data_IF_627688470470
#
_entry.id   IF_627688470470
#
_cell.length_a   1.000
_cell.length_b   1.000
_cell.length_c   1.000
_cell.angle_alpha   90.00
_cell.angle_beta   90.00
_cell.angle_gamma   90.00
#
_symmetry.space_group_name_H-M   'P 1'
#
loop_
_entity.id
_entity.type
_entity.pdbx_description
1 polymer ?
#
# COMPACT_ATOMS: atom_id res chain seq x y z
N UNK A 1 3.68 -3.83 5.83
CA UNK A 1 3.18 -4.00 4.02
C UNK A 1 4.19 -2.56 3.29
N UNK A 2 3.92 -1.76 4.21
CA UNK A 2 4.43 -0.37 3.05
C UNK A 2 5.76 -0.18 2.61
N UNK A 3 6.84 -0.93 3.40
CA UNK A 3 8.49 -1.00 3.49
C UNK A 3 8.78 -2.16 2.05
N UNK A 4 8.05 -2.80 2.66
CA UNK A 4 7.69 -4.46 1.57
C UNK A 4 7.37 -3.34 -0.33
N UNK A 5 6.68 -2.64 -0.28
CA UNK A 5 6.14 -2.13 -1.27
C UNK A 5 7.50 -1.11 -1.71
N UNK A 6 7.77 -0.18 -1.13
CA UNK A 6 8.87 0.66 -1.49
C UNK A 6 10.02 0.07 -1.90
N UNK A 7 10.31 -1.03 -1.33
CA UNK A 7 11.71 -1.87 -2.16
C UNK A 7 10.81 -2.69 -3.31
N UNK A 8 9.41 -3.01 -3.48
CA UNK A 8 9.30 -3.98 -4.80
C UNK A 8 9.55 -2.62 -5.58
N UNK A 9 8.34 -1.49 -5.87
CA UNK A 9 8.55 -0.65 -6.40
C UNK A 9 9.78 0.21 -7.19
N UNK A 10 10.65 0.15 -6.35
CA UNK A 10 11.69 0.40 -6.88
C UNK A 10 12.82 -0.20 -7.32
N UNK A 11 12.44 -1.54 -7.17
CA UNK A 11 12.99 -2.39 -8.40
C UNK A 11 12.32 -2.84 -9.52
N UNK A 12 10.89 -3.03 -9.57
CA UNK A 12 10.29 -2.71 -10.71
C UNK A 12 10.13 -2.06 -11.54
N UNK A 13 10.49 -0.74 -11.51
CA UNK A 13 10.14 0.76 -12.24
C UNK A 13 8.93 1.01 -11.82
N UNK A 14 7.52 0.44 -10.66
CA UNK A 14 6.49 1.16 -10.45
C UNK A 14 7.22 2.38 -9.20
N UNK A 15 6.35 3.57 -9.93
CA UNK A 15 6.09 4.42 -9.15
C UNK A 15 4.86 4.98 -7.77
N UNK A 16 6.02 4.53 -6.79
CA UNK A 16 5.09 4.75 -5.83
C UNK A 16 5.40 6.51 -4.75
N UNK A 17 3.72 6.72 -4.64
CA UNK A 17 3.61 7.43 -3.55
C UNK A 17 3.25 7.09 -2.14
N UNK A 18 3.54 7.22 -1.01
CA UNK A 18 3.21 6.94 0.23
C UNK A 18 2.62 8.35 1.10
N UNK A 19 1.77 8.04 1.14
CA UNK A 19 1.25 8.69 2.03
C UNK A 19 1.30 8.71 3.43
N UNK A 20 1.08 9.66 4.35
CA UNK A 20 1.83 9.37 6.30
C UNK A 20 1.47 10.72 6.89
N UNK A 21 0.61 10.11 8.17
CA UNK A 21 0.62 11.74 9.04
C UNK A 21 1.87 11.38 9.01
N UNK A 22 2.06 13.19 9.63
CA UNK A 22 3.85 13.03 10.24
C UNK A 22 4.06 12.51 11.60
N UNK A 23 5.53 12.03 11.62
CA UNK A 23 5.81 10.91 12.61
C UNK A 23 4.80 9.62 12.16
N UNK A 24 5.07 9.09 11.23
CA UNK A 24 4.31 7.86 10.80
C UNK A 24 4.87 7.44 9.52
N UNK A 25 6.04 8.11 9.27
CA UNK A 25 6.56 8.16 8.14
C UNK A 25 7.59 6.59 8.32
N UNK A 26 7.29 5.88 6.06
CA UNK A 26 8.26 4.64 6.48
C UNK A 26 9.66 4.87 6.70
N UNK A 27 11.27 3.67 7.44
CA UNK A 27 11.87 3.92 7.82
C UNK A 27 12.47 4.78 6.65
N UNK A 28 13.51 5.69 7.29
CA UNK A 28 14.32 6.54 6.13
C UNK A 28 15.38 5.27 5.19
N UNK A 29 16.18 4.29 6.15
CA UNK A 29 17.39 3.75 5.32
C UNK A 29 16.34 2.39 4.28
N UNK A 30 15.13 2.13 4.49
CA UNK A 30 14.18 1.65 3.74
C UNK A 30 13.89 2.50 2.46
N UNK A 31 13.48 3.39 2.26
CA UNK A 31 13.42 4.48 1.91
C UNK A 31 14.42 4.90 0.84
N UNK A 32 15.42 4.98 1.19
CA UNK A 32 17.03 5.47 0.70
C UNK A 32 17.04 4.17 0.05
N UNK A 33 17.03 2.76 0.44
CA UNK A 33 17.33 1.74 -0.09
C UNK A 33 16.12 1.80 -1.54
N UNK A 34 14.78 1.56 -1.17
CA UNK A 34 14.35 1.90 -2.42
C UNK A 34 14.42 2.76 -3.87
N UNK A 35 14.61 4.23 -3.18
CA UNK A 35 15.26 5.01 -3.89
C UNK A 35 16.42 5.20 -5.18
N UNK A 36 17.48 3.97 -4.19
CA UNK A 36 18.52 3.46 -4.80
C UNK A 36 18.33 2.48 -6.06
N UNK A 37 17.22 1.32 -5.69
CA UNK A 37 16.83 0.80 -6.50
C UNK A 37 16.10 1.59 -7.90
N UNK A 38 15.63 2.64 -7.64
CA UNK A 38 14.71 3.44 -8.19
C UNK A 38 15.47 4.44 -9.66
N UNK A 39 16.96 4.07 -9.13
CA UNK A 39 17.96 4.90 -10.08
C UNK A 39 18.27 3.76 -11.03
N UNK A 40 18.37 2.75 -11.27
CA UNK A 40 17.87 1.89 -11.89
C UNK A 40 16.73 1.06 -12.70
N UNK A 41 15.93 1.46 -12.32
CA UNK A 41 14.43 0.68 -12.84
C UNK A 41 13.46 2.23 -13.69
N UNK A 42 13.91 3.40 -13.22
CA UNK A 42 13.45 4.59 -13.52
C UNK A 42 11.81 4.60 -12.78
N UNK A 43 12.28 4.27 -11.15
CA UNK A 43 10.65 4.37 -10.65
C UNK A 43 10.85 5.41 -9.87
N UNK A 44 9.91 6.05 -9.12
CA UNK A 44 9.73 7.82 -8.76
C UNK A 44 9.39 7.64 -7.26
N UNK A 45 9.56 7.25 -6.59
CA UNK A 45 9.73 7.16 -5.20
C UNK A 45 9.26 8.43 -3.65
N UNK A 46 8.08 9.17 -3.67
CA UNK A 46 7.84 9.96 -3.31
C UNK A 46 6.94 9.81 -1.77
N UNK A 47 7.57 10.56 -0.76
CA UNK A 47 6.79 10.68 0.88
C UNK A 47 5.91 11.54 1.09
N UNK A 48 5.03 11.98 1.21
CA UNK A 48 3.71 12.96 1.18
C UNK A 48 3.19 12.96 2.58
N UNK A 49 2.47 14.39 3.21
CA UNK A 49 1.62 14.22 4.15
C UNK A 49 0.04 14.38 3.98
N UNK A 50 -0.08 14.39 2.56
CA UNK A 50 -1.55 14.85 2.06
C UNK A 50 -1.87 13.76 0.86
N UNK A 51 -2.86 12.52 1.81
CA UNK A 51 -3.94 11.30 0.91
C UNK A 51 -4.49 12.50 -0.43
N UNK A 52 -4.74 13.39 -0.16
CA UNK A 52 -5.13 13.45 -1.75
C UNK A 52 -4.41 13.86 -2.87
N UNK A 53 -3.13 14.49 -2.56
CA UNK A 53 -1.96 14.64 -3.46
C UNK A 53 -1.73 13.10 -4.14
N UNK A 54 -1.46 12.24 -2.76
CA UNK A 54 -0.83 11.33 -3.10
C UNK A 54 -2.11 10.20 -4.24
N UNK A 55 -2.82 10.16 -4.33
CA UNK A 55 -3.94 9.41 -4.91
C UNK A 55 -4.18 10.50 -6.30
N UNK A 56 -3.16 11.42 -6.75
CA UNK A 56 -3.67 12.24 -7.87
C UNK A 56 -2.90 11.17 -8.59
N UNK A 57 -3.56 11.30 -10.02
CA UNK A 57 -2.98 9.99 -11.25
C UNK A 57 -2.34 8.70 -10.50
N UNK A 58 -3.09 8.55 -9.22
CA UNK A 58 -2.79 6.78 -9.31
C UNK A 58 -3.68 5.79 -10.00
N UNK A 59 -2.77 4.80 -10.47
CA UNK A 59 -3.31 3.54 -11.23
C UNK A 59 -4.35 2.67 -10.10
N UNK A 60 -3.56 3.27 -8.79
CA UNK A 60 -4.28 1.79 -7.90
C UNK A 60 -3.79 2.60 -6.70
N UNK A 61 -4.49 2.38 -5.76
CA UNK A 61 -4.57 2.66 -4.58
C UNK A 61 -4.76 1.70 -3.24
N UNK A 62 -3.81 1.82 -2.42
CA UNK A 62 -3.45 0.27 -1.26
C UNK A 62 -3.19 1.31 -0.07
N UNK A 63 -3.97 0.52 0.78
CA UNK A 63 -3.93 1.25 2.41
C UNK A 63 -4.16 -0.09 3.50
N UNK A 64 -3.61 0.08 4.13
CA UNK A 64 -4.01 -1.36 5.28
C UNK A 64 -4.02 -0.60 6.29
N UNK A 65 -4.49 -1.75 7.91
CA UNK A 65 -4.91 -1.38 9.29
C UNK A 65 -3.70 -0.41 9.89
N UNK A 66 -4.33 0.96 10.22
CA UNK A 66 -3.96 1.57 10.79
C UNK A 66 -2.86 1.10 12.20
N UNK A 67 -3.65 0.66 13.00
CA UNK A 67 -2.68 -0.21 14.25
C UNK A 67 -2.87 -2.09 13.91
N UNK A 68 -1.26 -1.81 13.67
CA UNK A 68 -0.88 -3.46 13.41
C UNK A 68 -1.13 -4.17 15.02
N UNK A 69 -1.35 -5.89 14.21
CA UNK A 69 -1.21 -6.50 15.84
C UNK A 69 0.43 -6.40 16.12
N UNK A 70 -0.03 -6.03 17.89
CA UNK A 70 0.95 -5.87 18.72
C UNK A 70 0.46 -3.92 19.39
N UNK A 71 0.21 -3.30 18.06
CA UNK A 71 0.20 -1.71 18.64
C UNK A 71 -1.22 -1.64 19.37
N UNK A 72 -1.95 -2.46 20.11
CA UNK A 72 -3.41 -2.04 20.61
C UNK A 72 -3.39 -0.84 21.58
N UNK A 73 -2.18 -0.59 22.15
CA UNK A 73 -2.06 0.56 23.14
C UNK A 73 -1.85 1.61 22.51
N UNK A 74 -1.84 1.91 20.73
CA UNK A 74 -1.27 3.37 20.52
C UNK A 74 -2.68 3.59 19.00
N UNK A 75 -3.41 2.61 19.16
CA UNK A 75 -4.76 2.38 18.32
C UNK A 75 -6.08 3.64 18.28
N UNK A 76 -5.92 3.93 19.40
CA UNK A 76 -6.75 5.35 19.72
C UNK A 76 -6.19 6.84 18.65
N UNK A 77 -4.97 6.93 19.32
CA UNK A 77 -3.61 7.68 18.68
C UNK A 77 -4.04 7.85 17.02
N UNK A 78 -3.22 6.70 17.07
CA UNK A 78 -3.58 6.06 15.18
C UNK A 78 -4.71 6.27 14.42
N UNK A 79 -5.62 6.29 15.19
CA UNK A 79 -7.13 6.65 14.77
C UNK A 79 -7.14 8.23 14.83
N UNK A 80 -6.91 8.80 15.54
CA UNK A 80 -7.09 10.30 15.33
C UNK A 80 -6.23 11.02 14.08
N UNK A 81 -4.74 10.41 14.45
CA UNK A 81 -3.60 10.91 13.35
C UNK A 81 -4.24 10.32 12.20
N UNK A 82 -4.72 9.10 11.75
CA UNK A 82 -5.07 8.93 10.25
C UNK A 82 -6.66 9.05 9.93
N UNK A 83 -7.39 9.31 10.81
CA UNK A 83 -8.23 9.67 10.23
C UNK A 83 -8.41 10.64 9.05
N UNK A 84 -7.60 11.22 8.58
CA UNK A 84 -7.71 11.76 7.24
C UNK A 84 -7.55 11.23 6.41
N UNK A 85 -6.61 10.36 6.05
CA UNK A 85 -6.14 9.25 5.28
C UNK A 85 -7.24 8.00 5.22
N UNK A 86 -8.49 8.13 5.76
CA UNK A 86 -9.51 7.10 5.39
C UNK A 86 -9.64 6.81 3.87
N UNK A 87 -9.33 5.58 3.07
CA UNK A 87 -10.03 5.52 2.07
C UNK A 87 -11.30 5.28 1.50
N UNK A 88 -12.14 6.72 1.83
CA UNK A 88 -13.37 6.55 1.59
C UNK A 88 -13.66 7.26 -0.38
N UNK A 89 -14.77 7.02 -0.72
CA UNK A 89 -15.46 7.75 -2.15
C UNK A 89 -14.62 9.20 -2.44
N UNK A 90 -14.92 9.96 -1.49
CA UNK A 90 -14.17 11.36 -1.69
C UNK A 90 -12.98 11.27 -2.51
N UNK A 91 -11.85 10.39 -1.49
CA UNK A 91 -10.68 10.25 -1.87
C UNK A 91 -10.31 9.46 -2.83
N UNK A 92 -11.06 8.47 -3.49
CA UNK A 92 -11.02 7.52 -4.18
C UNK A 92 -11.50 8.31 -5.70
N UNK A 93 -12.69 8.96 -5.64
CA UNK A 93 -12.87 10.16 -6.55
C UNK A 93 -11.72 10.87 -7.33
N UNK A 94 -10.21 10.91 -6.54
CA UNK A 94 -9.18 11.98 -6.82
C UNK A 94 -8.61 11.32 -7.52
N UNK A 95 -8.79 10.08 -7.64
CA UNK A 95 -8.04 9.18 -8.37
C UNK A 95 -8.48 8.80 -10.21
N UNK A 96 -7.72 8.65 -10.84
CA UNK A 96 -8.24 8.46 -12.39
C UNK A 96 -9.75 7.34 -11.79
N UNK A 97 -10.48 7.32 -12.86
CA UNK A 97 -11.74 6.57 -12.72
C UNK A 97 -11.73 4.92 -12.84
N UNK A 98 -10.31 4.19 -13.43
CA UNK A 98 -9.68 3.02 -13.80
C UNK A 98 -8.85 2.85 -12.64
N UNK A 99 -8.46 3.33 -11.67
CA UNK A 99 -7.93 3.41 -10.35
C UNK A 99 -8.27 2.37 -9.95
N UNK A 100 -7.43 1.50 -9.41
CA UNK A 100 -8.16 0.34 -8.36
C UNK A 100 -8.20 0.30 -6.66
N UNK A 101 -8.61 -0.70 -5.63
CA UNK A 101 -8.34 -0.04 -4.69
C UNK A 101 -7.82 -1.69 -4.26
N UNK A 102 -6.66 -1.71 -3.18
CA UNK A 102 -6.58 -2.17 -2.72
C UNK A 102 -6.31 -2.81 -1.52
N UNK A 103 -6.26 -3.58 -0.98
CA UNK A 103 -5.98 -3.88 0.86
C UNK A 103 -5.42 -5.38 1.15
N UNK A 104 -4.68 -5.43 2.03
CA UNK A 104 -3.84 -6.68 2.35
C UNK A 104 -4.34 -7.88 2.77
N UNK A 105 -5.64 -7.45 3.80
CA UNK A 105 -6.77 -7.89 4.91
C UNK A 105 -5.53 -8.43 5.87
N UNK A 106 -6.55 -8.51 7.16
CA UNK A 106 -8.00 -8.06 7.32
C UNK A 106 -8.04 -6.49 7.52
N UNK A 107 -9.22 -5.90 7.05
CA UNK A 107 -9.85 -4.71 7.02
C UNK A 107 -10.33 -4.64 8.27
N UNK A 108 -10.55 -3.28 8.83
CA UNK A 108 -11.23 -2.41 9.68
C UNK A 108 -12.45 -1.79 9.37
N UNK A 109 -13.57 -2.05 8.93
CA UNK A 109 -13.98 -1.04 7.91
C UNK A 109 -14.75 0.09 8.81
N UNK A 110 -14.55 1.28 8.01
CA UNK A 110 -14.78 2.42 8.80
C UNK A 110 -13.93 2.75 9.59
N UNK A 111 -12.80 2.66 9.30
CA UNK A 111 -11.43 3.11 9.69
C UNK A 111 -10.55 3.44 8.62
N UNK A 112 -9.37 2.19 8.01
CA UNK A 112 -8.88 2.92 6.63
C UNK A 112 -9.69 2.56 5.45
N UNK A 113 -11.02 2.48 5.95
CA UNK A 113 -11.35 1.88 4.41
C UNK A 113 -13.10 1.93 4.80
N UNK A 114 -13.73 2.59 3.81
CA UNK A 114 -15.10 2.29 4.29
C UNK A 114 -16.02 1.31 3.34
N UNK A 115 -16.93 1.01 3.48
CA UNK A 115 -17.81 -0.39 3.01
C UNK A 115 -17.77 -0.02 1.64
N UNK A 116 -18.50 1.15 1.16
CA UNK A 116 -18.59 1.36 -0.14
C UNK A 116 -17.23 1.32 -1.00
N UNK A 117 -16.19 1.67 -0.66
CA UNK A 117 -14.71 1.66 -1.01
C UNK A 117 -14.19 -0.45 -1.30
N UNK A 118 -14.38 -0.64 0.03
CA UNK A 118 -14.07 -2.27 -0.63
C UNK A 118 -14.80 -3.34 -1.41
N UNK A 119 -15.98 -2.92 -0.84
CA UNK A 119 -17.08 -3.44 -1.72
C UNK A 119 -17.58 -3.00 -3.72
N UNK A 120 -16.83 -1.46 -3.18
CA UNK A 120 -17.05 -1.20 -4.72
C UNK A 120 -16.27 -1.55 -5.74
N UNK A 121 -17.06 -1.36 -7.02
CA UNK A 121 -16.24 -1.87 -9.01
C UNK A 121 -15.08 -1.87 -8.61
N UNK A 122 -14.47 -0.61 -7.76
CA UNK A 122 -12.71 -0.30 -8.51
C UNK A 122 -11.81 -1.31 -7.54
N UNK A 123 -12.95 -2.16 -6.36
CA UNK A 123 -12.08 -2.87 -5.67
C UNK A 123 -11.56 -4.03 -6.01
N UNK A 124 -10.16 -4.31 -6.16
CA UNK A 124 -9.60 -5.88 -6.02
C UNK A 124 -9.00 -6.69 -5.26
N UNK A 125 -9.48 -6.43 -4.18
CA UNK A 125 -9.08 -6.97 -2.54
C UNK A 125 -9.21 -8.55 -2.70
N UNK A 126 -10.49 -9.24 -2.97
CA UNK A 126 -10.43 -10.77 -3.10
C UNK A 126 -9.81 -11.06 -4.32
N UNK A 127 -9.83 -10.58 -5.32
CA UNK A 127 -8.83 -10.99 -6.69
C UNK A 127 -7.36 -11.21 -6.15
N UNK A 128 -6.93 -10.14 -5.45
CA UNK A 128 -5.26 -9.93 -4.75
C UNK A 128 -5.17 -10.95 -3.86
N UNK A 129 -6.03 -11.49 -2.62
CA UNK A 129 -6.18 -12.21 -1.92
C UNK A 129 -6.33 -14.08 -2.42
N UNK A 130 -6.79 -14.19 -3.23
CA UNK A 130 -6.97 -14.89 -4.02
C UNK A 130 -5.41 -15.18 -4.61
N UNK A 131 -4.80 -14.24 -5.39
CA UNK A 131 -3.19 -14.55 -5.82
C UNK A 131 -2.59 -14.84 -5.46
N UNK A 132 -2.27 -14.72 -3.63
CA UNK A 132 -1.50 -15.15 -2.84
C UNK A 132 -0.99 -16.39 -3.21
N UNK A 133 -1.67 -17.34 -3.22
CA UNK A 133 -2.09 -18.72 -3.22
C UNK A 133 -0.74 -19.37 -3.96
N UNK A 134 -1.16 -18.61 -5.42
CA UNK A 134 -0.60 -18.59 -6.81
C UNK A 134 0.85 -17.76 -7.08
N UNK A 135 0.86 -16.99 -6.17
CA UNK A 135 2.25 -16.71 -5.66
C UNK A 135 3.48 -17.10 -5.04
N UNK A 136 3.04 -17.65 -4.07
CA UNK A 136 3.35 -18.63 -2.92
C UNK A 136 3.78 -20.13 -3.52
N UNK A 137 2.35 -20.88 -4.74
CA UNK A 137 3.26 -21.70 -5.42
C UNK A 137 4.64 -21.58 -5.95
N UNK A 138 4.78 -20.52 -6.87
CA UNK A 138 5.52 -19.92 -7.35
C UNK A 138 6.78 -19.75 -6.94
N UNK A 139 6.73 -19.03 -5.53
CA UNK A 139 7.93 -18.79 -4.77
C UNK A 139 8.53 -20.44 -4.80
N UNK A 140 7.86 -21.14 -3.62
CA UNK A 140 7.88 -22.77 -3.14
C UNK A 140 8.74 -23.76 -4.81
N UNK A 141 8.11 -23.51 -5.59
CA UNK A 141 8.69 -24.29 -6.89
C UNK A 141 9.85 -23.70 -7.71
N UNK A 142 10.08 -21.92 -7.58
CA UNK A 142 11.42 -21.47 -7.62
C UNK A 142 12.41 -21.97 -6.69
N UNK A 143 12.44 -21.66 -5.42
CA UNK A 143 13.22 -22.05 -4.07
C UNK A 143 13.53 -23.57 -4.42
N UNK A 144 12.50 -24.61 -4.87
CA UNK A 144 12.86 -26.16 -4.89
C UNK A 144 13.69 -26.74 -5.89
N UNK A 145 13.62 -25.64 -6.59
CA UNK A 145 14.41 -26.07 -8.58
C UNK A 145 15.58 -25.65 -8.09
N UNK A 146 16.03 -24.66 -6.83
CA UNK A 146 17.51 -24.56 -7.05
C UNK A 146 17.82 -23.31 -7.98
N UNK A 147 16.91 -22.53 -8.36
CA UNK A 147 16.85 -21.40 -9.55
C UNK A 147 16.76 -20.17 -8.59
N UNK A 148 17.28 -20.26 -6.98
CA UNK A 148 17.09 -19.16 -6.30
C UNK A 148 18.88 -18.57 -6.03
N UNK A 149 19.10 -16.71 -6.37
CA UNK A 149 20.11 -16.58 -5.89
C UNK A 149 21.21 -17.54 -4.51
#
# INVERSE_FOLDING_TARGET
>A
VCHSMLLLAGTMGVHLRVASPPGYEPDADIVAQARQRATASGAEIEILHDPHEAVREADAVYTDVWASMGQEAEAEKRRRAFGPYQVNAELMSRAPRDAVFMHCLPARRGEEVTDEVIDGPQSIVLRQAANRMHLQKGILVWILNGEGP
#
